data_IF_566714180475
#
_entry.id   IF_566714180475
#
_cell.length_a   1.000
_cell.length_b   1.000
_cell.length_c   1.000
_cell.angle_alpha   90.00
_cell.angle_beta   90.00
_cell.angle_gamma   90.00
#
_symmetry.space_group_name_H-M   'P 1'
#
loop_
_entity.id
_entity.type
_entity.pdbx_description
1 polymer ?
#
# COMPACT_ATOMS: atom_id res chain seq x y z
N UNK A 1 28.49 -22.16 29.99
CA UNK A 1 28.35 -20.69 29.80
C UNK A 1 27.05 -21.07 29.12
N UNK A 2 25.88 -20.46 29.73
CA UNK A 2 24.61 -20.21 28.71
C UNK A 2 24.94 -18.18 27.95
N UNK A 3 25.85 -18.17 26.87
CA UNK A 3 25.98 -17.02 26.61
C UNK A 3 23.91 -16.44 26.44
N UNK A 4 23.92 -15.82 27.32
CA UNK A 4 22.39 -15.00 26.25
C UNK A 4 22.38 -14.73 24.87
N UNK A 5 21.13 -14.47 24.70
CA UNK A 5 20.95 -14.31 23.08
C UNK A 5 21.09 -12.76 23.23
N UNK A 6 22.31 -12.38 22.27
CA UNK A 6 22.19 -10.71 22.08
C UNK A 6 21.11 -9.98 22.09
N UNK A 7 20.58 -8.99 23.15
CA UNK A 7 19.25 -8.17 22.46
C UNK A 7 19.60 -6.77 22.72
N UNK A 8 18.79 -5.95 22.05
CA UNK A 8 19.07 -4.49 21.49
C UNK A 8 17.83 -4.15 21.57
N UNK A 9 17.53 -2.95 22.12
CA UNK A 9 16.72 -1.95 22.07
C UNK A 9 16.84 -0.89 21.39
N UNK A 10 16.57 0.02 20.24
CA UNK A 10 17.04 1.23 20.02
C UNK A 10 16.13 1.73 19.71
N UNK A 11 15.87 3.30 19.36
CA UNK A 11 15.00 4.04 19.43
C UNK A 11 15.55 5.09 18.21
N UNK A 12 14.94 5.01 17.02
CA UNK A 12 15.05 5.50 15.80
C UNK A 12 14.12 7.08 15.54
N UNK A 13 15.03 8.07 15.59
CA UNK A 13 14.23 8.89 15.00
C UNK A 13 14.91 9.53 13.58
N UNK A 14 13.78 9.32 12.70
CA UNK A 14 14.40 10.15 11.19
C UNK A 14 12.99 11.47 11.28
N UNK A 15 13.84 12.16 10.13
CA UNK A 15 13.45 13.32 9.59
C UNK A 15 13.74 14.00 8.25
N UNK A 16 13.04 13.64 7.21
CA UNK A 16 13.44 14.27 6.02
C UNK A 16 13.95 13.39 5.16
N UNK A 17 14.35 12.12 5.51
CA UNK A 17 14.78 11.05 4.44
C UNK A 17 14.62 11.41 2.96
N UNK A 18 15.05 11.50 2.14
CA UNK A 18 14.61 11.47 0.60
C UNK A 18 14.19 10.25 0.18
N UNK A 19 13.36 9.99 -0.02
CA UNK A 19 12.74 8.89 -0.24
C UNK A 19 13.18 8.01 -2.25
N UNK A 20 13.92 8.94 -2.55
CA UNK A 20 14.78 8.31 -4.18
C UNK A 20 15.79 7.38 -3.64
N UNK A 21 16.84 7.68 -2.89
CA UNK A 21 17.70 6.92 -2.42
C UNK A 21 17.13 5.47 -2.77
N UNK A 22 15.08 5.13 -2.24
CA UNK A 22 15.11 3.81 -2.39
C UNK A 22 14.99 3.26 -4.17
N UNK A 23 15.05 3.84 -4.88
CA UNK A 23 14.59 3.92 -6.52
C UNK A 23 15.53 2.78 -6.75
N UNK A 24 16.74 2.18 -6.69
CA UNK A 24 17.62 1.11 -6.64
C UNK A 24 17.18 0.33 -6.08
N UNK A 25 16.35 0.10 -5.34
CA UNK A 25 15.86 -1.32 -4.32
C UNK A 25 14.18 -1.47 -5.33
N UNK A 26 13.53 -0.62 -5.60
CA UNK A 26 12.41 -0.86 -6.47
C UNK A 26 12.55 -0.72 -8.21
N UNK A 27 13.72 -0.31 -8.92
CA UNK A 27 13.88 -0.65 -10.31
C UNK A 27 13.95 -1.77 -10.51
N UNK A 28 14.34 -2.84 -10.07
CA UNK A 28 14.78 -4.63 -10.28
C UNK A 28 13.14 -4.97 -10.35
N UNK A 29 12.00 -4.72 -9.52
CA UNK A 29 10.49 -4.94 -9.48
C UNK A 29 9.88 -4.21 -10.65
N UNK A 30 10.55 -2.90 -10.88
CA UNK A 30 9.09 -1.72 -10.79
C UNK A 30 9.81 -0.78 -11.88
N UNK A 31 8.87 -1.02 -13.41
CA UNK A 31 8.66 0.71 -14.14
C UNK A 31 8.40 1.78 -13.40
N UNK A 32 9.14 2.13 -12.29
CA UNK A 32 8.46 3.44 -11.64
C UNK A 32 9.33 3.77 -11.37
N UNK A 33 8.93 5.23 -11.30
CA UNK A 33 10.05 6.45 -10.90
C UNK A 33 9.64 6.86 -9.71
N UNK A 34 10.70 7.15 -8.54
CA UNK A 34 10.24 8.02 -7.47
C UNK A 34 10.58 9.56 -7.52
N UNK A 35 10.11 10.22 -7.63
CA UNK A 35 10.24 11.58 -8.17
C UNK A 35 10.37 12.43 -7.14
N UNK A 36 9.51 12.22 -6.11
CA UNK A 36 10.08 12.58 -4.83
C UNK A 36 9.10 12.33 -3.95
N UNK A 37 9.53 12.76 -2.39
CA UNK A 37 9.08 11.72 -1.23
C UNK A 37 9.90 11.82 0.09
N UNK A 38 9.35 12.30 0.98
CA UNK A 38 10.33 12.91 2.31
C UNK A 38 9.32 11.73 3.84
N UNK A 39 10.69 10.66 3.99
CA UNK A 39 10.29 10.19 5.12
C UNK A 39 10.48 10.65 6.40
N UNK A 40 9.51 10.71 7.46
CA UNK A 40 9.71 10.74 8.42
C UNK A 40 9.10 9.82 9.58
N UNK A 41 10.23 9.43 10.92
CA UNK A 41 9.18 8.15 11.74
C UNK A 41 10.22 8.21 13.22
N UNK A 42 9.14 7.99 13.70
CA UNK A 42 9.42 7.63 15.38
C UNK A 42 9.62 5.76 15.56
N UNK A 43 10.46 5.19 15.89
CA UNK A 43 10.47 4.11 15.83
C UNK A 43 11.23 3.37 16.83
N UNK A 44 10.16 2.03 17.36
CA UNK A 44 11.05 1.42 18.52
C UNK A 44 12.23 0.24 18.10
N UNK A 45 13.11 -0.18 18.03
CA UNK A 45 13.25 -1.30 17.60
C UNK A 45 13.80 -2.24 18.30
N UNK A 46 13.29 -3.44 18.56
CA UNK A 46 13.48 -4.37 19.79
C UNK A 46 13.46 -5.68 18.85
N UNK A 47 15.21 -5.92 19.26
CA UNK A 47 15.65 -7.05 18.73
C UNK A 47 15.92 -8.16 20.08
N UNK A 48 15.23 -8.88 20.51
CA UNK A 48 14.96 -10.10 21.42
C UNK A 48 16.22 -11.25 21.10
N UNK A 49 16.17 -11.75 19.95
CA UNK A 49 17.17 -12.69 19.30
C UNK A 49 17.23 -12.39 18.00
N UNK A 50 18.75 -12.98 17.82
CA UNK A 50 19.15 -13.23 15.85
C UNK A 50 19.07 -14.16 15.40
N UNK A 51 19.15 -15.58 16.13
CA UNK A 51 18.88 -16.45 15.58
C UNK A 51 17.71 -17.42 16.34
N UNK A 52 16.83 -17.52 16.39
CA UNK A 52 16.04 -17.11 15.28
C UNK A 52 15.71 -15.64 15.18
N UNK A 53 15.96 -15.03 14.32
CA UNK A 53 15.59 -13.48 14.17
C UNK A 53 14.26 -13.15 14.74
N UNK A 54 14.48 -12.56 16.09
CA UNK A 54 13.37 -11.91 16.78
C UNK A 54 13.06 -10.57 16.83
N UNK A 55 12.50 -10.13 15.89
CA UNK A 55 12.56 -8.49 15.60
C UNK A 55 11.68 -7.77 15.80
N UNK A 56 11.74 -6.94 16.74
CA UNK A 56 10.02 -5.91 16.47
C UNK A 56 10.35 -4.65 16.53
N UNK A 57 9.28 -3.67 15.55
CA UNK A 57 9.22 -2.53 15.19
C UNK A 57 8.02 -2.03 15.77
N UNK A 58 7.94 -1.02 16.45
CA UNK A 58 6.91 -0.03 17.22
C UNK A 58 6.72 1.60 16.74
N UNK A 59 6.30 2.00 16.53
CA UNK A 59 5.63 3.71 17.07
C UNK A 59 5.06 4.15 15.32
N UNK A 60 5.55 5.48 14.72
CA UNK A 60 4.48 6.14 14.03
C UNK A 60 5.44 6.08 12.66
N UNK A 61 5.15 6.79 11.82
CA UNK A 61 5.86 6.79 10.03
C UNK A 61 5.11 7.64 9.15
N UNK A 62 5.56 8.91 8.71
CA UNK A 62 4.91 9.45 7.85
C UNK A 62 5.48 9.67 6.46
N UNK A 63 5.00 9.68 5.11
CA UNK A 63 5.73 9.93 3.94
C UNK A 63 4.56 11.07 3.75
N UNK A 64 5.71 11.91 2.98
CA UNK A 64 5.21 13.52 2.66
C UNK A 64 5.90 13.66 1.36
N UNK A 65 4.97 14.15 0.28
CA UNK A 65 5.16 14.66 -1.03
C UNK A 65 5.64 13.92 -1.39
N UNK A 66 5.00 12.38 -1.79
CA UNK A 66 5.60 11.36 -2.63
C UNK A 66 4.85 11.40 -4.07
N UNK A 67 5.73 11.59 -4.90
CA UNK A 67 5.09 11.35 -6.15
C UNK A 67 5.90 10.10 -6.59
N UNK A 68 5.21 9.43 -8.02
CA UNK A 68 5.89 8.62 -8.73
C UNK A 68 5.42 8.75 -10.06
N UNK A 69 6.09 8.39 -11.12
CA UNK A 69 6.08 8.56 -12.38
C UNK A 69 5.65 7.04 -12.97
N UNK A 70 5.17 6.57 -13.70
CA UNK A 70 4.65 5.17 -14.99
C UNK A 70 6.12 5.36 -15.72
N UNK A 71 7.15 4.37 -15.54
CA UNK A 71 8.21 4.96 -16.50
C UNK A 71 7.60 3.87 -18.14
N UNK A 72 6.74 3.94 -17.84
CA UNK A 72 6.15 3.01 -19.74
C UNK A 72 5.50 4.13 -20.05
N UNK A 73 4.44 4.70 -19.76
CA UNK A 73 3.67 5.69 -20.01
C UNK A 73 4.11 6.98 -20.10
N UNK A 74 5.35 7.45 -19.37
CA UNK A 74 5.66 8.91 -19.17
C UNK A 74 4.18 9.66 -17.71
N UNK A 75 3.54 8.96 -16.93
CA UNK A 75 2.58 9.52 -16.85
C UNK A 75 2.69 9.35 -15.07
N UNK A 76 1.91 10.11 -14.36
CA UNK A 76 1.58 9.89 -13.10
C UNK A 76 1.32 8.82 -12.44
N UNK A 77 1.48 7.83 -11.77
CA UNK A 77 0.92 7.06 -11.41
C UNK A 77 -0.07 6.81 -9.69
N UNK A 78 1.01 7.35 -8.67
CA UNK A 78 0.64 7.39 -7.40
C UNK A 78 1.38 8.55 -6.63
N UNK A 79 0.44 9.48 -5.76
CA UNK A 79 1.33 11.07 -5.53
C UNK A 79 0.11 10.71 -4.20
N UNK A 80 0.63 11.40 -3.00
CA UNK A 80 0.23 12.05 -2.26
C UNK A 80 0.81 13.02 -1.64
N UNK A 81 0.32 13.94 -0.42
CA UNK A 81 0.79 15.08 -0.01
C UNK A 81 1.56 14.48 1.37
N UNK A 82 0.35 14.16 2.25
CA UNK A 82 0.80 13.23 3.13
C UNK A 82 0.35 11.68 2.96
N UNK A 83 0.93 10.79 3.89
CA UNK A 83 0.38 9.29 4.57
C UNK A 83 1.46 9.25 5.81
N UNK A 84 0.26 9.10 6.98
CA UNK A 84 0.11 8.86 8.19
C UNK A 84 -0.05 7.70 8.70
N UNK A 85 1.18 7.08 9.00
CA UNK A 85 1.05 5.52 10.18
C UNK A 85 1.23 5.54 11.54
N UNK A 86 -0.02 5.17 11.97
CA UNK A 86 0.02 5.39 13.62
C UNK A 86 -0.56 4.39 14.28
N UNK A 87 0.50 3.89 15.09
CA UNK A 87 0.36 2.62 15.77
C UNK A 87 1.40 1.70 15.03
N UNK A 88 1.75 1.72 14.17
CA UNK A 88 2.86 0.58 13.65
C UNK A 88 3.80 -0.47 14.92
N UNK A 89 3.25 -1.88 14.46
CA UNK A 89 3.68 -2.61 14.71
C UNK A 89 3.95 -4.15 13.91
N UNK A 90 5.66 -3.81 13.92
CA UNK A 90 6.00 -4.88 12.86
C UNK A 90 6.18 -5.88 13.67
N UNK A 91 6.45 -7.19 13.63
CA UNK A 91 6.76 -8.45 13.91
C UNK A 91 7.45 -9.31 13.02
N UNK A 92 8.86 -9.21 13.05
CA UNK A 92 9.90 -10.12 11.50
C UNK A 92 9.00 -11.33 11.21
N UNK A 93 8.70 -11.75 10.28
CA UNK A 93 8.03 -13.03 9.71
C UNK A 93 6.45 -13.33 10.04
N UNK A 94 5.40 -12.27 11.13
CA UNK A 94 4.78 -12.99 12.06
C UNK A 94 3.46 -11.86 11.31
N UNK A 95 3.55 -10.58 11.84
CA UNK A 95 2.98 -9.68 11.76
C UNK A 95 2.95 -8.47 11.04
N UNK A 96 2.48 -7.87 11.16
CA UNK A 96 2.33 -6.10 10.56
C UNK A 96 1.02 -5.63 10.79
N UNK A 97 1.10 -4.67 11.74
CA UNK A 97 -0.03 -3.98 12.45
C UNK A 97 -0.11 -2.59 12.20
N UNK A 98 -1.23 -1.63 12.15
CA UNK A 98 -1.43 -0.10 11.91
C UNK A 98 -2.75 0.09 11.94
N UNK A 99 -2.29 0.68 13.63
CA UNK A 99 -3.79 1.00 13.64
C UNK A 99 -4.52 2.21 12.85
N UNK A 100 -3.78 2.88 12.81
CA UNK A 100 -4.63 4.46 11.79
C UNK A 100 -3.71 4.52 10.75
N UNK A 101 -4.54 4.57 9.52
CA UNK A 101 -3.62 5.26 8.31
C UNK A 101 -4.62 6.33 7.78
N UNK A 102 -4.01 7.70 7.73
CA UNK A 102 -4.72 8.98 7.07
C UNK A 102 -3.66 9.45 5.85
N UNK A 103 -4.86 9.16 5.32
CA UNK A 103 -4.57 9.76 3.81
C UNK A 103 -4.78 11.16 3.00
N UNK A 104 -3.75 12.13 2.55
CA UNK A 104 -4.19 13.51 2.42
C UNK A 104 -3.37 14.15 1.09
N UNK A 105 -4.73 14.61 0.25
CA UNK A 105 -4.48 14.70 -0.78
C UNK A 105 -3.87 13.19 -1.80
N UNK A 106 -4.13 11.94 -1.47
CA UNK A 106 -4.22 10.80 -2.83
C UNK A 106 -4.21 10.79 -4.17
N UNK A 107 -3.52 10.26 -4.52
CA UNK A 107 -3.81 10.79 -6.19
C UNK A 107 -3.52 8.97 -6.84
N UNK A 108 -4.23 8.54 -7.60
CA UNK A 108 -3.75 7.20 -8.48
C UNK A 108 -4.50 7.04 -9.70
N UNK A 109 -3.34 6.71 -10.51
CA UNK A 109 -4.50 5.97 -11.81
C UNK A 109 -4.46 4.75 -12.13
N UNK A 110 -5.76 4.29 -12.39
CA UNK A 110 -5.86 2.60 -12.45
C UNK A 110 -6.47 3.10 -13.88
N UNK A 111 -5.79 2.23 -14.97
CA UNK A 111 -6.40 1.86 -16.49
C UNK A 111 -6.46 0.20 -16.59
N UNK A 112 -7.26 -0.05 -17.36
CA UNK A 112 -7.66 -1.15 -18.13
C UNK A 112 -7.38 -1.17 -19.79
N UNK A 113 -6.17 -1.99 -19.98
CA UNK A 113 -5.82 -1.93 -21.34
C UNK A 113 -6.65 -2.44 -22.39
N UNK A 114 -6.61 -2.53 -23.41
CA UNK A 114 -7.53 -2.95 -24.97
C UNK A 114 -7.75 -4.64 -24.58
N UNK A 115 -6.49 -4.89 -24.08
CA UNK A 115 -6.38 -6.62 -23.64
C UNK A 115 -6.24 -6.98 -22.62
N UNK A 116 -6.92 -6.39 -21.59
CA UNK A 116 -7.98 -6.39 -20.39
C UNK A 116 -6.21 -6.41 -19.20
N UNK A 117 -4.93 -5.59 -19.54
CA UNK A 117 -3.98 -6.17 -18.61
C UNK A 117 -4.48 -4.54 -17.84
N UNK A 118 -3.83 -4.52 -17.18
CA UNK A 118 -3.78 -3.44 -16.21
C UNK A 118 -2.03 -2.23 -16.03
N UNK A 119 -2.47 -1.04 -15.68
CA UNK A 119 -1.20 -0.37 -16.18
C UNK A 119 -0.32 -0.57 -14.69
N UNK A 120 -0.91 -1.15 -14.10
CA UNK A 120 -0.46 -2.20 -12.58
C UNK A 120 0.55 -3.28 -13.08
N UNK A 121 0.27 -3.97 -13.68
CA UNK A 121 0.94 -5.27 -14.09
C UNK A 121 2.04 -4.84 -15.25
N UNK A 122 1.72 -3.49 -16.18
CA UNK A 122 2.59 -3.10 -17.30
C UNK A 122 3.80 -3.17 -16.65
N UNK A 123 3.40 -2.35 -14.92
CA UNK A 123 4.73 -1.72 -14.38
C UNK A 123 5.64 -2.95 -13.41
N UNK A 124 4.91 -4.00 -13.52
CA UNK A 124 5.85 -5.13 -12.44
C UNK A 124 6.43 -5.98 -13.51
N UNK A 125 7.80 -5.65 -12.99
CA UNK A 125 9.25 -6.70 -13.58
C UNK A 125 8.79 -8.41 -13.48
N UNK A 126 8.45 -9.11 -14.19
CA UNK A 126 8.71 -10.40 -13.86
C UNK A 126 9.90 -10.82 -13.41
N UNK A 127 9.53 -11.40 -12.23
CA UNK A 127 10.87 -12.12 -11.61
C UNK A 127 10.58 -13.19 -12.15
N UNK A 128 12.55 -13.57 -12.44
CA UNK A 128 13.14 -15.14 -12.87
C UNK A 128 12.14 -16.10 -11.94
N UNK A 129 11.19 -17.17 -12.12
CA UNK A 129 11.48 -17.73 -11.68
C UNK A 129 12.65 -18.77 -10.80
N UNK A 130 12.33 -18.96 -9.49
CA UNK A 130 13.33 -19.47 -8.59
C UNK A 130 13.82 -20.94 -9.91
N UNK A 131 15.29 -21.41 -9.89
CA UNK A 131 15.38 -22.70 -10.30
C UNK A 131 14.46 -23.16 -9.10
N UNK A 132 13.70 -24.63 -9.90
CA UNK A 132 12.97 -25.37 -9.38
C UNK A 132 13.54 -26.38 -8.24
N UNK A 133 14.11 -25.81 -6.88
CA UNK A 133 14.81 -26.32 -6.40
C UNK A 133 13.73 -27.79 -5.69
N UNK A 134 14.25 -28.67 -6.37
CA UNK A 134 14.07 -30.54 -6.30
C UNK A 134 13.25 -30.42 -4.95
N UNK A 135 12.35 -31.03 -5.23
CA UNK A 135 11.27 -30.76 -4.14
C UNK A 135 11.39 -31.45 -2.76
N UNK A 136 12.31 -30.22 -1.82
CA UNK A 136 11.82 -30.53 -0.76
C UNK A 136 10.60 -29.78 0.06
N UNK A 137 9.95 -30.46 0.53
CA UNK A 137 8.48 -30.11 1.33
C UNK A 137 8.34 -28.23 1.27
N UNK A 138 7.67 -27.35 0.67
CA UNK A 138 7.54 -26.25 0.85
C UNK A 138 7.41 -25.85 2.36
N UNK A 139 8.29 -25.21 2.87
CA UNK A 139 8.29 -25.02 4.42
C UNK A 139 7.21 -23.82 4.28
N UNK A 140 6.19 -24.09 4.61
CA UNK A 140 5.15 -23.39 4.75
C UNK A 140 5.48 -22.35 5.98
N UNK A 141 6.24 -21.52 5.62
CA UNK A 141 6.33 -20.04 6.68
C UNK A 141 4.95 -19.63 6.74
N UNK A 142 4.37 -19.71 7.55
CA UNK A 142 3.05 -19.07 7.74
C UNK A 142 3.01 -17.61 7.28
N UNK A 143 2.29 -17.15 6.27
CA UNK A 143 1.70 -15.82 5.64
C UNK A 143 1.88 -14.69 6.77
N UNK A 144 2.53 -13.79 6.68
CA UNK A 144 2.55 -12.71 6.99
C UNK A 144 0.77 -12.03 7.75
N UNK A 145 0.73 -12.27 8.72
CA UNK A 145 -0.50 -11.58 9.24
C UNK A 145 -0.77 -10.30 8.79
N UNK A 146 -1.65 -9.36 8.47
CA UNK A 146 -1.60 -8.06 8.29
C UNK A 146 -2.90 -7.31 9.05
N UNK A 147 -2.55 -6.70 9.71
CA UNK A 147 -3.86 -5.75 9.86
C UNK A 147 -3.65 -4.10 10.50
N UNK A 148 -4.68 -3.45 9.27
CA UNK A 148 -4.78 -2.52 9.01
C UNK A 148 -6.20 -1.76 10.00
N UNK A 149 -6.24 -1.35 10.50
CA UNK A 149 -7.19 -0.27 11.47
C UNK A 149 -8.20 0.25 10.71
N UNK A 150 -8.29 1.45 11.11
CA UNK A 150 -9.08 2.81 9.95
C UNK A 150 -7.94 3.44 9.05
N UNK A 151 -8.52 3.41 8.02
CA UNK A 151 -7.82 4.22 6.76
C UNK A 151 -9.05 5.37 6.60
N UNK A 152 -8.41 6.87 6.45
CA UNK A 152 -9.35 8.00 6.17
C UNK A 152 -8.42 8.33 5.16
N UNK A 153 -9.17 9.25 4.09
CA UNK A 153 -9.03 9.48 2.75
C UNK A 153 -9.50 10.90 2.85
N UNK A 154 -8.71 11.97 2.87
CA UNK A 154 -9.02 13.33 2.78
C UNK A 154 -8.35 13.81 1.37
N UNK A 155 -9.68 14.63 0.77
CA UNK A 155 -9.39 15.38 -0.83
C UNK A 155 -8.79 14.44 -1.66
N UNK A 156 -8.58 13.15 -1.76
CA UNK A 156 -8.52 12.66 -2.82
C UNK A 156 -8.75 12.51 -3.89
N UNK A 157 -8.02 12.06 -5.30
CA UNK A 157 -8.52 12.41 -6.68
C UNK A 157 -8.21 10.72 -6.91
N UNK A 158 -8.92 10.43 -8.07
CA UNK A 158 -8.49 9.19 -9.04
C UNK A 158 -8.59 9.43 -10.54
N UNK A 159 -7.81 9.08 -11.18
CA UNK A 159 -7.74 8.99 -12.90
C UNK A 159 -8.43 7.20 -13.22
N UNK A 160 -9.26 6.51 -13.82
CA UNK A 160 -10.05 5.62 -13.80
C UNK A 160 -10.26 5.56 -15.13
N UNK A 161 -9.67 4.79 -16.13
CA UNK A 161 -10.12 4.67 -17.78
C UNK A 161 -10.17 3.03 -18.05
N UNK A 162 -11.26 2.34 -18.86
CA UNK A 162 -11.25 1.17 -19.13
C UNK A 162 -11.42 1.52 -20.76
N UNK A 163 -10.08 0.79 -21.64
CA UNK A 163 -9.83 0.93 -22.78
C UNK A 163 -10.30 -0.78 -23.59
N UNK A 164 -10.29 -1.14 -23.49
CA UNK A 164 -11.15 -2.65 -23.06
C UNK A 164 -12.76 -2.56 -23.97
N UNK A 165 -13.14 -1.54 -23.56
CA UNK A 165 -14.87 -1.21 -23.69
C UNK A 165 -15.02 -0.41 -25.38
N UNK A 166 -15.86 -0.47 -25.80
CA UNK A 166 -16.08 0.28 -27.42
C UNK A 166 -17.46 0.89 -26.99
N UNK A 167 -17.71 2.43 -26.78
CA UNK A 167 -16.51 2.93 -27.13
C UNK A 167 -15.49 3.18 -25.86
N UNK A 168 -14.40 3.48 -25.62
CA UNK A 168 -13.52 3.68 -24.56
C UNK A 168 -13.85 4.34 -23.51
N UNK A 169 -14.15 4.05 -22.16
CA UNK A 169 -14.79 4.47 -20.81
C UNK A 169 -13.42 5.26 -20.08
N UNK A 170 -13.47 6.81 -19.77
CA UNK A 170 -12.63 7.18 -18.52
C UNK A 170 -13.28 8.27 -17.72
N UNK A 171 -12.88 8.20 -16.64
CA UNK A 171 -13.14 8.85 -15.78
C UNK A 171 -12.36 10.34 -14.21
N UNK A 172 -12.67 11.26 -14.19
CA UNK A 172 -11.81 11.66 -13.26
C UNK A 172 -12.99 12.09 -11.69
N UNK A 173 -12.52 10.98 -11.03
CA UNK A 173 -13.07 11.36 -9.35
C UNK A 173 -11.80 11.93 -8.74
N UNK A 174 -12.44 13.21 -7.97
CA UNK A 174 -12.25 14.66 -7.55
C UNK A 174 -12.67 14.51 -6.07
N UNK A 175 -12.29 15.23 -4.58
CA UNK A 175 -12.41 15.73 -3.87
C UNK A 175 -12.78 14.20 -2.79
N UNK A 176 -11.90 13.41 -3.27
CA UNK A 176 -12.55 11.86 -2.69
C UNK A 176 -12.32 12.11 -1.18
N UNK A 177 -13.65 11.78 -0.08
CA UNK A 177 -13.48 11.80 1.36
C UNK A 177 -14.01 11.09 1.89
N UNK A 178 -13.73 10.22 3.03
CA UNK A 178 -14.13 8.90 3.46
C UNK A 178 -13.30 8.51 4.68
N UNK A 179 -13.66 7.42 4.67
CA UNK A 179 -13.20 6.21 5.42
C UNK A 179 -13.44 5.02 4.56
N UNK A 180 -12.44 4.08 5.21
CA UNK A 180 -12.36 2.57 5.17
C UNK A 180 -12.17 1.56 6.30
N UNK A 181 -13.12 0.82 6.88
CA UNK A 181 -12.97 -0.27 7.91
C UNK A 181 -11.64 -0.58 7.68
N UNK A 182 -11.36 -1.96 9.16
CA UNK A 182 -10.45 -2.42 9.18
C UNK A 182 -10.29 -3.64 8.26
N UNK A 183 -9.23 -3.67 7.71
CA UNK A 183 -8.66 -4.77 7.05
C UNK A 183 -7.98 -6.00 7.40
N UNK A 184 -8.01 -6.94 7.34
CA UNK A 184 -7.80 -7.89 8.53
C UNK A 184 -7.15 -9.65 7.63
N UNK A 185 -5.93 -9.91 7.02
CA UNK A 185 -5.55 -10.54 6.59
C UNK A 185 -6.20 -12.02 7.14
N UNK A 186 -6.37 -12.21 8.34
CA UNK A 186 -6.97 -13.44 9.58
C UNK A 186 -7.63 -13.63 9.29
N UNK A 187 -8.70 -12.74 10.07
CA UNK A 187 -10.16 -12.52 10.01
C UNK A 187 -10.71 -12.13 8.75
N UNK A 188 -10.53 -12.07 7.83
CA UNK A 188 -10.94 -11.72 6.33
C UNK A 188 -12.25 -11.56 6.17
N UNK A 189 -12.48 -10.10 7.70
CA UNK A 189 -13.82 -9.57 7.30
C UNK A 189 -13.93 -8.68 6.21
N UNK A 190 -15.17 -8.26 5.98
CA UNK A 190 -15.31 -7.56 4.76
C UNK A 190 -15.16 -5.84 5.75
N UNK A 191 -13.97 -5.22 5.22
CA UNK A 191 -14.39 -3.62 5.74
C UNK A 191 -15.08 -2.76 5.33
N UNK A 192 -15.89 -1.73 5.78
CA UNK A 192 -17.05 -0.65 5.49
C UNK A 192 -16.15 -0.41 4.48
N UNK A 193 -16.56 0.81 3.43
CA UNK A 193 -16.01 2.00 2.59
C UNK A 193 -17.81 2.76 3.04
N UNK A 194 -17.41 4.17 2.93
CA UNK A 194 -18.13 5.05 3.05
C UNK A 194 -16.96 6.33 2.83
N UNK A 195 -17.11 6.37 1.47
CA UNK A 195 -16.14 7.34 0.12
C UNK A 195 -17.60 8.13 -0.38
N UNK A 196 -17.18 9.88 -0.31
CA UNK A 196 -17.81 10.60 -1.03
C UNK A 196 -16.80 11.64 -2.50
N UNK A 197 -17.33 11.65 -3.27
CA UNK A 197 -16.61 12.91 -4.02
C UNK A 197 -17.16 13.48 -5.24
N UNK A 198 -16.60 13.78 -6.39
CA UNK A 198 -17.61 14.04 -7.51
C UNK A 198 -16.56 13.88 -8.60
N UNK A 199 -17.25 13.49 -9.66
CA UNK A 199 -17.28 12.90 -11.10
C UNK A 199 -16.92 14.16 -11.76
N UNK A 200 -15.67 14.36 -12.67
CA UNK A 200 -15.53 15.24 -13.66
C UNK A 200 -16.07 16.73 -13.12
N UNK A 201 -15.50 16.82 -11.79
CA UNK A 201 -15.58 18.19 -10.83
C UNK A 201 -17.32 18.36 -10.36
N UNK A 202 -18.33 17.82 -11.21
CA UNK A 202 -19.61 18.39 -11.21
C UNK A 202 -20.79 17.36 -10.49
N UNK A 203 -20.97 16.12 -10.92
CA UNK A 203 -22.10 15.36 -10.47
C UNK A 203 -21.17 14.50 -8.99
N UNK A 204 -21.76 14.29 -7.55
CA UNK A 204 -21.63 14.03 -6.62
C UNK A 204 -21.51 12.69 -6.73
N UNK A 205 -20.38 12.04 -6.01
CA UNK A 205 -20.83 10.64 -6.48
C UNK A 205 -20.70 10.21 -4.50
N UNK A 206 -21.34 8.82 -4.28
CA UNK A 206 -21.34 8.13 -3.32
C UNK A 206 -20.56 6.77 -3.54
N UNK A 207 -19.86 6.47 -2.60
CA UNK A 207 -19.22 4.83 -2.86
C UNK A 207 -19.17 4.02 -1.20
N UNK A 208 -20.61 3.25 -0.73
CA UNK A 208 -20.45 3.03 0.23
C UNK A 208 -20.62 1.23 0.37
N UNK A 209 -20.24 0.56 1.36
CA UNK A 209 -21.08 -0.82 0.82
C UNK A 209 -19.54 -1.77 1.85
N UNK A 210 -19.08 -2.80 1.17
CA UNK A 210 -17.83 -3.90 1.77
C UNK A 210 -16.92 -4.15 0.74
N UNK A 211 -15.69 -4.17 1.08
CA UNK A 211 -14.51 -4.56 0.59
C UNK A 211 -14.33 -5.71 1.21
N UNK A 212 -13.57 -6.86 0.77
CA UNK A 212 -12.86 -7.73 1.17
C UNK A 212 -11.96 -8.03 -0.03
N UNK A 213 -10.54 -7.23 0.55
CA UNK A 213 -9.31 -7.09 0.04
C UNK A 213 -9.01 -8.83 -0.71
N UNK A 214 -9.32 -9.67 0.24
CA UNK A 214 -8.70 -11.33 0.49
C UNK A 214 -9.76 -12.49 -0.29
N UNK A 215 -10.82 -11.89 -0.80
CA UNK A 215 -12.16 -12.54 -1.26
C UNK A 215 -12.57 -11.36 -2.59
N UNK A 216 -12.67 -11.61 -4.06
CA UNK A 216 -13.28 -11.29 -5.14
C UNK A 216 -14.41 -10.60 -4.83
N UNK A 217 -14.91 -11.01 -3.83
CA UNK A 217 -16.45 -10.50 -3.70
C UNK A 217 -16.51 -8.96 -3.14
N UNK A 218 -16.46 -7.75 -4.17
CA UNK A 218 -16.92 -6.68 -3.43
C UNK A 218 -18.26 -6.41 -4.03
N UNK A 219 -19.11 -5.94 -2.60
CA UNK A 219 -20.53 -5.54 -2.32
C UNK A 219 -20.61 -4.21 -2.55
N UNK A 220 -20.25 -3.20 -3.44
CA UNK A 220 -20.18 -1.57 -3.33
C UNK A 220 -21.21 -1.17 -3.95
N UNK A 221 -22.33 -0.28 -3.33
CA UNK A 221 -23.37 0.25 -4.19
C UNK A 221 -22.94 1.68 -4.27
N UNK A 222 -22.55 2.23 -5.46
CA UNK A 222 -22.04 3.23 -6.18
C UNK A 222 -23.45 4.27 -6.88
N UNK A 223 -23.44 5.34 -5.91
CA UNK A 223 -24.51 6.38 -6.46
C UNK A 223 -23.70 8.00 -7.15
N UNK A 224 -24.41 8.37 -8.85
CA UNK A 224 -23.95 9.10 -9.34
C UNK A 224 -25.03 10.15 -8.83
#
# INVERSE_FOLDING_TARGET
VQLSPPSATLQVTTSQIDLRVAQAYLSPFMRMELRSGMLASQLKVDLKSAAPLQLQITGNAQVSLLHTLDTVKQRDFVRWQKLQLDGLDYQHGKRLSINRIHLNQPYARFIINEDRSTNITDLLIPQPAAPAASKAPASSAPALAIHLGSIQLQDGSANFADLSLTPDFATAIQQLNGSIGTIDSVQQKPASIDIKGKVDRYAPVTIKGLLNPFDPLAKLDIAV
#
